data_IF_157661386668
#
_entry.id   IF_157661386668
#
_cell.length_a   1.000
_cell.length_b   1.000
_cell.length_c   1.000
_cell.angle_alpha   90.00
_cell.angle_beta   90.00
_cell.angle_gamma   90.00
#
_symmetry.space_group_name_H-M   'P 1'
#
loop_
_entity.id
_entity.type
_entity.pdbx_description
1 polymer ?
#
# COMPACT_ATOMS: atom_id res chain seq x y z
N UNK A 1 18.32 24.68 -64.13
CA UNK A 1 18.90 23.77 -63.16
C UNK A 1 18.43 24.35 -61.64
N UNK A 2 17.96 23.73 -61.15
CA UNK A 2 17.22 23.74 -59.91
C UNK A 2 18.10 23.07 -58.78
N UNK A 3 18.15 23.23 -57.45
CA UNK A 3 18.70 22.45 -56.15
C UNK A 3 17.48 22.23 -55.28
N UNK A 4 17.44 21.17 -55.83
CA UNK A 4 16.84 20.36 -54.09
C UNK A 4 17.59 20.84 -53.23
N UNK A 5 16.81 20.87 -51.89
CA UNK A 5 17.85 21.15 -50.57
C UNK A 5 16.63 20.35 -50.20
N UNK A 6 17.74 19.18 -49.46
CA UNK A 6 17.06 18.05 -48.52
C UNK A 6 17.07 18.74 -47.33
N UNK A 7 16.07 19.20 -46.44
CA UNK A 7 15.78 19.44 -44.94
C UNK A 7 15.75 18.16 -44.15
N UNK A 8 17.33 17.78 -43.73
CA UNK A 8 16.77 16.90 -42.66
C UNK A 8 16.57 16.74 -41.63
N UNK A 9 15.20 17.20 -40.84
CA UNK A 9 15.15 17.31 -39.43
C UNK A 9 15.38 16.29 -38.30
N UNK A 10 16.41 16.32 -37.95
CA UNK A 10 17.45 15.97 -36.91
C UNK A 10 15.89 16.02 -35.27
N UNK A 11 15.43 15.03 -35.05
CA UNK A 11 14.60 14.96 -33.86
C UNK A 11 15.20 14.69 -32.76
N UNK A 12 16.09 15.19 -32.35
CA UNK A 12 16.50 15.36 -31.13
C UNK A 12 15.63 15.21 -29.35
N UNK A 13 14.89 14.23 -29.28
CA UNK A 13 14.32 14.08 -27.60
C UNK A 13 15.43 13.58 -26.95
N UNK A 14 15.80 14.76 -26.39
CA UNK A 14 16.77 14.59 -24.81
C UNK A 14 15.54 15.27 -23.98
N UNK A 15 14.96 14.08 -23.38
CA UNK A 15 14.13 14.47 -23.15
C UNK A 15 14.91 14.13 -21.31
N UNK A 16 15.29 15.02 -20.60
CA UNK A 16 15.75 15.27 -19.47
C UNK A 16 14.90 14.91 -18.82
N UNK A 17 14.45 13.74 -17.93
CA UNK A 17 14.05 13.59 -17.04
C UNK A 17 14.22 14.10 -15.67
N UNK A 18 14.05 15.04 -14.98
CA UNK A 18 14.33 15.33 -13.96
C UNK A 18 14.13 14.81 -12.52
N UNK A 19 15.45 13.67 -12.33
CA UNK A 19 14.89 12.87 -11.28
C UNK A 19 14.75 13.87 -10.03
N UNK A 20 13.46 13.01 -9.38
CA UNK A 20 13.28 13.76 -8.44
C UNK A 20 14.16 13.60 -6.84
N UNK A 21 14.65 15.23 -6.09
CA UNK A 21 15.93 14.73 -5.17
C UNK A 21 15.44 13.07 -4.32
N UNK A 22 16.50 12.09 -4.11
CA UNK A 22 16.26 10.92 -3.24
C UNK A 22 16.60 11.98 -1.61
N UNK A 23 16.08 12.82 -1.46
CA UNK A 23 16.35 12.97 0.07
C UNK A 23 15.70 12.32 1.13
N UNK A 24 16.25 11.09 2.00
CA UNK A 24 15.21 10.75 3.08
C UNK A 24 14.49 11.64 3.93
N UNK A 25 13.34 10.68 4.41
CA UNK A 25 11.89 11.52 4.80
C UNK A 25 12.73 11.97 6.43
N UNK A 26 12.31 12.73 6.93
CA UNK A 26 12.92 13.20 8.31
C UNK A 26 12.30 12.69 9.03
N UNK A 27 12.60 12.18 9.81
CA UNK A 27 12.22 11.60 11.15
C UNK A 27 12.29 13.16 12.61
N UNK A 28 10.95 13.31 12.68
CA UNK A 28 10.72 14.66 13.32
C UNK A 28 9.18 14.30 13.96
N UNK A 29 8.04 13.33 14.27
CA UNK A 29 7.12 13.17 14.83
C UNK A 29 6.88 11.80 15.81
N UNK A 30 6.58 12.43 17.39
CA UNK A 30 6.44 11.92 18.11
C UNK A 30 5.47 10.53 18.11
N UNK A 31 5.73 9.80 18.66
CA UNK A 31 4.79 8.54 18.85
C UNK A 31 3.37 8.95 19.13
N UNK A 32 2.95 9.56 19.72
CA UNK A 32 1.86 10.39 20.16
C UNK A 32 0.69 11.13 18.77
N UNK A 33 1.71 11.63 17.91
CA UNK A 33 1.33 12.12 16.51
C UNK A 33 1.30 10.92 15.75
N UNK A 34 1.91 10.45 15.26
CA UNK A 34 1.60 9.21 14.09
C UNK A 34 0.72 7.95 15.09
N UNK A 35 0.46 7.77 16.43
CA UNK A 35 -0.80 6.90 17.03
C UNK A 35 -2.04 7.91 16.70
N UNK A 36 -2.07 8.86 16.27
CA UNK A 36 -3.05 10.10 16.18
C UNK A 36 -3.49 9.94 15.09
N UNK A 37 -2.29 9.87 13.97
CA UNK A 37 -2.90 9.85 12.70
C UNK A 37 -3.71 8.37 12.49
N UNK A 38 -3.05 7.61 12.49
CA UNK A 38 -3.52 6.06 12.75
C UNK A 38 -4.87 5.83 13.21
N UNK A 39 -5.17 6.56 14.29
CA UNK A 39 -6.81 6.60 14.77
C UNK A 39 -7.37 6.91 13.86
N UNK A 40 -7.03 8.60 12.98
CA UNK A 40 -7.66 8.74 12.24
C UNK A 40 -8.02 8.53 10.66
N UNK A 41 -6.98 7.46 10.70
CA UNK A 41 -7.20 6.76 9.55
C UNK A 41 -7.78 6.02 9.22
N UNK A 42 -7.45 5.15 10.75
CA UNK A 42 -8.52 3.90 10.10
C UNK A 42 -10.22 4.26 10.75
N UNK A 43 -10.65 5.48 11.39
CA UNK A 43 -11.99 5.70 11.02
C UNK A 43 -12.60 5.54 9.77
N UNK A 44 -11.94 6.12 8.68
CA UNK A 44 -12.12 6.36 7.24
C UNK A 44 -12.03 4.84 6.32
N UNK A 45 -11.62 3.61 7.16
CA UNK A 45 -11.02 2.38 6.03
C UNK A 45 -12.23 1.61 6.92
N UNK A 46 -12.88 0.77 5.76
CA UNK A 46 -13.57 -0.65 5.96
C UNK A 46 -12.88 -1.65 5.70
N UNK A 47 -12.99 -2.36 6.72
CA UNK A 47 -12.13 -4.19 6.54
C UNK A 47 -12.99 -5.09 6.07
N UNK A 48 -12.34 -5.81 5.61
CA UNK A 48 -13.29 -7.08 5.37
C UNK A 48 -13.87 -7.85 6.45
N UNK A 49 -15.29 -8.74 6.03
CA UNK A 49 -16.09 -8.79 7.59
C UNK A 49 -15.62 -9.64 8.61
N UNK A 50 -15.71 -9.24 9.93
CA UNK A 50 -14.84 -10.01 10.70
C UNK A 50 -13.48 -9.75 11.37
N UNK A 51 -12.88 -8.76 10.26
CA UNK A 51 -11.72 -7.71 10.61
C UNK A 51 -11.93 -6.86 11.35
N UNK A 52 -10.68 -6.90 12.62
CA UNK A 52 -10.54 -5.21 13.26
C UNK A 52 -9.58 -4.64 13.08
N UNK A 53 -8.93 -3.68 13.05
CA UNK A 53 -7.66 -2.44 13.12
C UNK A 53 -7.34 -2.82 14.61
N UNK A 54 -5.87 -3.03 14.58
CA UNK A 54 -5.41 -3.03 16.51
C UNK A 54 -5.58 -1.41 16.95
N UNK A 55 -5.65 -1.67 17.99
CA UNK A 55 -6.36 -0.26 18.73
C UNK A 55 -5.09 0.54 18.81
N UNK A 56 -3.70 0.20 18.87
CA UNK A 56 -2.82 1.18 18.63
C UNK A 56 -1.61 0.54 17.78
N UNK A 57 -0.82 1.41 17.01
CA UNK A 57 0.42 1.09 16.97
C UNK A 57 1.89 0.49 17.53
N UNK A 58 2.71 -0.41 17.22
CA UNK A 58 3.53 -0.82 17.87
C UNK A 58 4.72 0.64 18.64
N UNK A 59 4.55 0.92 19.53
CA UNK A 59 5.76 2.45 19.60
C UNK A 59 7.12 1.37 19.87
N UNK A 60 8.13 1.50 18.74
CA UNK A 60 9.32 1.04 18.31
C UNK A 60 10.42 1.43 18.08
N UNK A 61 10.32 3.24 18.00
CA UNK A 61 10.95 4.20 17.75
C UNK A 61 10.85 5.61 18.64
N UNK A 62 11.95 6.21 18.85
CA UNK A 62 11.57 7.62 19.42
C UNK A 62 11.17 8.58 18.74
N UNK A 63 11.43 8.62 17.21
CA UNK A 63 11.11 9.38 16.35
C UNK A 63 10.51 8.74 15.33
N UNK A 64 9.76 9.66 14.33
CA UNK A 64 8.96 8.87 12.68
C UNK A 64 9.19 9.79 12.01
N UNK A 65 8.31 9.12 10.96
CA UNK A 65 8.41 10.19 9.41
C UNK A 65 6.73 10.53 9.53
N UNK A 66 6.48 11.52 9.47
CA UNK A 66 5.85 12.35 9.72
C UNK A 66 4.31 11.50 8.56
N UNK A 67 3.16 11.14 8.78
CA UNK A 67 2.28 10.80 7.85
C UNK A 67 2.32 9.12 7.82
N UNK A 68 2.96 8.47 8.74
CA UNK A 68 3.14 7.16 8.61
C UNK A 68 2.18 6.35 9.39
N UNK A 69 1.67 7.32 10.15
CA UNK A 69 0.54 6.59 11.04
C UNK A 69 -0.85 6.02 10.22
N UNK A 70 -0.81 7.51 9.52
CA UNK A 70 -2.19 6.98 8.18
C UNK A 70 -1.74 5.83 7.22
N UNK A 71 0.19 6.13 6.80
CA UNK A 71 0.49 5.02 5.86
C UNK A 71 0.50 4.06 6.51
N UNK A 72 0.19 3.69 7.83
CA UNK A 72 0.70 1.98 8.57
C UNK A 72 -1.24 1.58 8.16
N UNK A 73 -2.15 2.44 8.38
CA UNK A 73 -3.40 1.92 8.58
C UNK A 73 -3.76 1.57 6.90
N UNK A 74 -3.33 2.36 5.72
CA UNK A 74 -3.42 2.12 4.83
C UNK A 74 -3.12 1.11 4.11
N UNK A 75 -2.29 0.90 4.45
CA UNK A 75 -1.17 -0.86 4.55
C UNK A 75 -1.92 -1.96 5.33
N UNK A 76 -1.88 -1.55 6.61
CA UNK A 76 -2.81 -2.64 7.11
C UNK A 76 -4.28 -2.90 6.39
N UNK A 77 -5.07 -2.30 5.69
CA UNK A 77 -6.48 -2.44 5.06
C UNK A 77 -5.88 -2.95 3.72
N UNK A 78 -4.87 -2.92 2.83
CA UNK A 78 -4.31 -3.51 1.87
C UNK A 78 -4.15 -4.70 2.29
N UNK A 79 -3.32 -5.04 3.05
CA UNK A 79 -2.93 -6.88 3.68
C UNK A 79 -4.07 -7.55 3.72
N UNK A 80 -5.27 -6.89 4.77
CA UNK A 80 -6.35 -7.62 5.08
C UNK A 80 -7.22 -7.71 4.05
N UNK A 81 -7.81 -6.79 3.00
CA UNK A 81 -8.40 -7.43 1.58
C UNK A 81 -7.70 -7.79 0.80
N UNK A 82 -6.17 -8.22 0.47
CA UNK A 82 -5.83 -9.19 -0.42
C UNK A 82 -5.56 -10.55 0.65
N UNK A 83 -5.60 -10.72 1.69
CA UNK A 83 -5.71 -12.09 2.72
C UNK A 83 -7.27 -12.73 2.95
N UNK A 84 -8.51 -11.60 2.28
CA UNK A 84 -9.69 -11.93 2.14
C UNK A 84 -9.71 -12.34 0.97
N UNK A 85 -9.53 -12.24 0.04
CA UNK A 85 -9.59 -12.33 -1.25
C UNK A 85 -8.72 -13.43 -1.57
N UNK A 86 -7.77 -13.59 -1.18
CA UNK A 86 -6.99 -15.13 -0.96
C UNK A 86 -7.37 -16.38 -0.50
N UNK A 87 -8.41 -15.81 1.04
CA UNK A 87 -9.13 -16.91 1.63
C UNK A 87 -10.44 -17.26 0.81
N UNK A 88 -10.68 -16.81 -0.04
CA UNK A 88 -12.23 -17.23 -0.89
C UNK A 88 -11.91 -18.40 -1.49
N UNK A 89 -13.01 -19.11 -1.04
CA UNK A 89 -12.78 -19.91 -1.78
C UNK A 89 -13.42 -20.36 -3.50
N UNK A 90 -12.81 -21.61 -4.25
CA UNK A 90 -13.09 -21.81 -5.33
C UNK A 90 -14.28 -21.54 -5.70
N UNK A 91 -15.30 -20.59 -6.05
CA UNK A 91 -16.49 -20.40 -6.28
C UNK A 91 -17.39 -19.70 -5.74
N UNK A 92 -16.73 -18.60 -4.91
CA UNK A 92 -16.89 -17.54 -3.94
C UNK A 92 -16.79 -16.21 -4.55
N UNK A 93 -17.43 -16.37 -5.71
CA UNK A 93 -17.53 -15.22 -6.56
C UNK A 93 -18.29 -13.79 -5.87
N UNK A 94 -19.31 -13.82 -5.07
CA UNK A 94 -19.60 -12.45 -4.00
C UNK A 94 -18.25 -11.45 -3.41
N UNK A 95 -18.02 -13.20 -2.83
CA UNK A 95 -16.77 -12.36 -1.56
C UNK A 95 -15.73 -11.92 -2.51
N UNK A 96 -15.14 -12.95 -3.75
CA UNK A 96 -13.98 -12.01 -4.82
C UNK A 96 -14.57 -10.86 -5.19
N UNK A 97 -15.41 -10.77 -5.77
CA UNK A 97 -16.22 -9.80 -6.63
C UNK A 97 -15.88 -8.52 -5.35
N UNK A 98 -16.30 -8.54 -4.06
CA UNK A 98 -16.16 -7.57 -3.41
C UNK A 98 -14.89 -7.29 -3.02
N UNK A 99 -14.16 -8.04 -3.00
CA UNK A 99 -12.64 -7.70 -2.30
C UNK A 99 -12.09 -7.27 -3.53
N UNK A 100 -12.18 -7.30 -4.98
CA UNK A 100 -11.89 -6.73 -5.85
C UNK A 100 -11.85 -5.36 -6.33
N UNK A 101 -13.20 -5.10 -5.58
CA UNK A 101 -13.70 -3.81 -5.50
C UNK A 101 -12.99 -2.65 -5.28
N UNK A 102 -12.85 -3.18 -3.94
CA UNK A 102 -11.85 -2.11 -3.19
C UNK A 102 -10.63 -2.20 -3.24
N UNK A 103 -9.73 -2.65 -3.77
CA UNK A 103 -8.88 -2.83 -3.95
C UNK A 103 -7.54 -1.47 -4.79
N UNK A 104 -8.50 -1.26 -6.01
CA UNK A 104 -8.10 -0.05 -6.78
C UNK A 104 -8.26 1.38 -5.62
N UNK A 105 -8.76 1.63 -4.58
CA UNK A 105 -9.16 3.09 -3.71
C UNK A 105 -7.76 3.34 -3.01
N UNK A 106 -6.80 1.99 -2.90
CA UNK A 106 -5.51 2.12 -2.57
C UNK A 106 -4.53 3.20 -3.13
N UNK A 107 -4.86 2.94 -4.93
CA UNK A 107 -3.44 3.54 -5.00
C UNK A 107 -3.84 5.04 -5.15
N UNK A 108 -5.13 5.75 -4.80
CA UNK A 108 -5.24 7.31 -4.32
C UNK A 108 -5.22 7.64 -3.10
N UNK A 109 -4.24 6.80 -2.21
CA UNK A 109 -3.99 6.61 -0.53
C UNK A 109 -2.57 7.23 -0.51
N UNK A 110 -2.11 8.34 0.64
CA UNK A 110 -1.05 8.50 0.60
C UNK A 110 0.58 7.29 1.08
N UNK A 111 -0.32 6.44 1.46
CA UNK A 111 0.81 5.36 1.21
C UNK A 111 0.98 4.50 0.21
N UNK A 112 0.46 4.54 -1.10
CA UNK A 112 0.59 4.67 -2.56
C UNK A 112 1.18 5.40 -3.07
N UNK A 113 0.90 6.91 -2.96
CA UNK A 113 0.92 7.83 -3.90
C UNK A 113 2.56 8.94 -2.84
N UNK A 114 2.31 8.77 -1.68
CA UNK A 114 3.43 9.05 -1.27
C UNK A 114 4.66 8.65 0.11
N UNK A 115 4.10 7.16 0.15
CA UNK A 115 4.74 6.29 0.94
C UNK A 115 5.76 5.39 0.54
N UNK A 116 4.89 5.34 -1.11
CA UNK A 116 6.41 3.87 -1.91
C UNK A 116 6.96 5.04 -2.66
N UNK A 117 7.85 4.27 -3.04
CA UNK A 117 9.13 4.34 -4.02
C UNK A 117 8.43 3.32 -5.42
N UNK A 118 8.86 4.23 -6.62
CA UNK A 118 8.39 3.51 -7.55
C UNK A 118 8.48 1.80 -7.63
N UNK A 119 9.50 1.36 -7.23
CA UNK A 119 9.06 -0.38 -6.94
C UNK A 119 8.25 -1.05 -5.99
N UNK A 120 8.35 -0.44 -4.84
CA UNK A 120 6.67 -0.56 -3.93
C UNK A 120 5.68 -0.29 -4.57
N UNK A 121 5.18 0.71 -5.90
CA UNK A 121 4.31 0.51 -6.41
C UNK A 121 3.95 -0.46 -7.48
N UNK A 122 4.98 -0.69 -8.05
CA UNK A 122 5.04 -1.74 -9.22
C UNK A 122 4.01 -3.15 -8.63
N UNK A 123 4.95 -3.24 -7.21
CA UNK A 123 4.99 -4.40 -6.53
C UNK A 123 3.00 -4.39 -6.24
N UNK A 124 2.50 -3.36 -5.73
CA UNK A 124 1.05 -3.14 -5.26
C UNK A 124 0.11 -3.36 -6.82
N UNK A 125 0.62 -2.45 -7.66
CA UNK A 125 -0.02 -2.85 -9.04
C UNK A 125 -0.19 -3.35 -9.37
N UNK A 126 1.03 -4.67 -9.39
CA UNK A 126 0.78 -6.39 -9.49
C UNK A 126 0.27 -6.99 -8.82
N UNK A 127 -0.13 -7.02 -7.99
CA UNK A 127 -0.83 -7.87 -6.32
C UNK A 127 -2.51 -7.55 -7.16
N UNK A 128 -2.91 -6.14 -6.95
CA UNK A 128 -4.38 -5.36 -7.56
C UNK A 128 -4.65 -6.24 -8.79
N UNK A 129 -3.88 -6.33 -10.21
CA UNK A 129 -3.87 -6.48 -10.89
C UNK A 129 -4.13 -8.07 -10.84
N UNK A 130 -2.99 -8.49 -10.21
CA UNK A 130 -3.12 -10.49 -10.21
C UNK A 130 -4.82 -10.75 -9.23
N UNK A 131 -5.12 -9.90 -8.60
CA UNK A 131 -6.45 -9.98 -8.16
C UNK A 131 -7.93 -9.92 -9.00
N UNK A 132 -8.01 -9.06 -9.73
CA UNK A 132 -8.43 -8.07 -10.76
C UNK A 132 -8.49 -9.12 -12.23
N UNK A 133 -7.31 -10.41 -11.90
CA UNK A 133 -7.56 -11.41 -13.15
C UNK A 133 -7.39 -13.25 -12.93
N UNK A 134 -7.94 -12.89 -11.52
CA UNK A 134 -7.95 -13.96 -10.62
C UNK A 134 -6.78 -14.57 -10.72
N UNK A 135 -5.10 -14.07 -11.01
CA UNK A 135 -3.92 -14.37 -10.74
C UNK A 135 -3.50 -14.38 -8.77
N UNK A 136 -4.11 -15.44 -8.57
CA UNK A 136 -3.52 -15.92 -6.70
C UNK A 136 -1.82 -15.44 -6.90
N UNK A 137 -0.64 -16.19 -7.76
CA UNK A 137 0.45 -15.72 -7.78
C UNK A 137 1.29 -14.46 -7.20
N UNK A 138 1.12 -13.61 -8.03
CA UNK A 138 1.46 -12.04 -7.56
C UNK A 138 1.16 -11.44 -6.38
N UNK A 139 0.00 -11.88 -5.97
CA UNK A 139 -0.92 -11.44 -4.71
C UNK A 139 -0.50 -12.16 -3.24
N UNK A 140 -0.27 -13.71 -3.44
CA UNK A 140 0.20 -14.24 -2.84
C UNK A 140 1.67 -13.74 -2.15
N UNK A 141 2.21 -13.49 -3.38
CA UNK A 141 4.13 -13.06 -3.13
C UNK A 141 3.89 -11.38 -2.89
N UNK A 142 2.90 -10.75 -2.84
CA UNK A 142 3.25 -9.78 -2.20
C UNK A 142 2.83 -9.64 -0.74
N UNK A 143 1.46 -10.55 -0.23
CA UNK A 143 1.01 -10.50 1.04
C UNK A 143 2.32 -11.91 1.92
N UNK A 144 3.22 -11.85 1.13
CA UNK A 144 4.29 -13.29 2.15
C UNK A 144 5.42 -12.22 2.04
N UNK A 145 5.11 -11.29 1.31
CA UNK A 145 6.44 -10.16 1.21
C UNK A 145 6.94 -9.15 2.39
N UNK A 146 5.18 -8.52 1.93
CA UNK A 146 4.48 -7.17 2.70
C UNK A 146 4.18 -7.61 3.91
N UNK A 147 3.25 -8.21 3.87
CA UNK A 147 1.45 -8.21 5.02
C UNK A 147 2.50 -9.06 6.04
N UNK A 148 3.91 -9.37 6.31
CA UNK A 148 4.56 -10.01 7.71
C UNK A 148 4.86 -9.30 8.80
N UNK A 149 4.86 -9.83 9.81
CA UNK A 149 5.17 -9.19 11.15
C UNK A 149 4.33 -9.30 12.19
N UNK A 150 4.38 -8.41 13.63
CA UNK A 150 3.62 -8.40 14.57
C UNK A 150 2.22 -8.13 14.55
N UNK A 151 2.24 -6.86 13.40
CA UNK A 151 1.54 -5.63 12.85
C UNK A 151 0.51 -6.29 11.98
N UNK A 152 1.03 -6.20 11.00
CA UNK A 152 0.02 -6.81 9.86
C UNK A 152 -0.08 -8.28 9.63
N UNK A 153 0.51 -9.54 10.40
CA UNK A 153 -0.53 -10.41 10.60
C UNK A 153 -1.59 -10.49 10.93
N UNK A 154 -1.67 -9.51 11.79
CA UNK A 154 -3.27 -9.11 12.31
C UNK A 154 -4.51 -8.94 11.37
N UNK A 155 -4.16 -8.57 10.19
CA UNK A 155 -4.98 -8.22 8.75
C UNK A 155 -5.46 -9.42 8.71
N UNK A 156 -6.79 -9.45 8.38
CA UNK A 156 -7.61 -10.78 8.16
C UNK A 156 -7.30 -12.15 9.32
N UNK A 157 -7.25 -11.61 10.19
CA UNK A 157 -7.11 -12.80 11.28
C UNK A 157 -8.46 -12.59 12.33
N UNK A 158 -9.33 -11.90 12.07
CA UNK A 158 -10.84 -12.13 12.78
C UNK A 158 -10.85 -11.31 14.00
N UNK A 159 -9.72 -11.29 14.81
CA UNK A 159 -9.50 -10.85 15.85
C UNK A 159 -8.55 -9.55 16.37
N UNK A 160 -9.29 -8.92 17.15
CA UNK A 160 -8.56 -7.45 18.04
C UNK A 160 -7.29 -8.15 18.73
N UNK A 161 -6.22 -8.35 18.18
CA UNK A 161 -5.11 -8.86 19.35
C UNK A 161 -4.81 -7.65 20.74
N UNK A 162 -4.87 -8.78 22.06
CA UNK A 162 -4.70 -7.93 23.55
C UNK A 162 -3.32 -7.32 23.10
N UNK A 163 -3.12 -6.48 23.71
CA UNK A 163 -1.51 -5.29 23.98
C UNK A 163 -1.13 -6.21 24.63
N UNK A 164 0.28 -6.47 24.68
CA UNK A 164 1.53 -6.82 25.70
C UNK A 164 1.67 -5.93 26.45
N UNK A 165 1.39 -5.81 27.51
CA UNK A 165 1.38 -5.41 29.00
C UNK A 165 2.85 -4.75 28.84
N UNK A 166 3.02 -3.29 29.04
CA UNK A 166 4.79 -3.07 29.31
C UNK A 166 4.93 -3.75 30.37
N UNK A 167 6.19 -4.20 31.15
CA UNK A 167 7.03 -4.28 32.38
C UNK A 167 8.00 -3.25 32.19
#
# INVERSE_FOLDING_TARGET
>A
MRPLVPVVAVLALAGCGSAAPDTPPQLSAPYSSVDGEYQQAKKQLDLPAGDAFPDHLPNSAQWYVPGSGSNQAQNFWLCAWLRDWLAAAPGDTGRVQRDVAQLPRYTAMSAYTAGLRPEGRALVDAAVQGAQRGDRKPVAGFVQATCGGPFYSQAGSGAASPQPSRS
#
